data_IF_346560931516
#
_entry.id   IF_346560931516
#
_cell.length_a   1.000
_cell.length_b   1.000
_cell.length_c   1.000
_cell.angle_alpha   90.00
_cell.angle_beta   90.00
_cell.angle_gamma   90.00
#
_symmetry.space_group_name_H-M   'P 1'
#
loop_
_entity.id
_entity.type
_entity.pdbx_description
1 polymer ?
#
# COMPACT_ATOMS: atom_id res chain seq x y z
N UNK A 1 -13.18 5.12 1.76
CA UNK A 1 -13.21 6.13 0.22
C UNK A 1 -13.78 5.35 -0.27
N UNK A 2 -14.43 6.07 -1.69
CA UNK A 2 -15.07 5.47 -2.79
C UNK A 2 -14.51 5.62 -4.23
N UNK A 3 -15.02 4.35 -4.77
CA UNK A 3 -14.57 4.58 -5.95
C UNK A 3 -15.13 6.00 -7.01
N UNK A 4 -14.27 6.71 -7.68
CA UNK A 4 -14.55 8.02 -8.24
C UNK A 4 -13.96 9.11 -6.93
N UNK A 5 -13.67 8.78 -5.98
CA UNK A 5 -13.41 10.00 -4.92
C UNK A 5 -12.28 10.68 -5.69
N UNK A 6 -11.96 11.78 -5.10
CA UNK A 6 -11.01 12.34 -6.09
C UNK A 6 -9.33 11.92 -4.41
N UNK A 7 -8.55 11.61 -4.56
CA UNK A 7 -7.48 11.09 -3.81
C UNK A 7 -6.37 12.28 -3.33
N UNK A 8 -6.14 12.88 -4.60
CA UNK A 8 -4.63 13.47 -4.47
C UNK A 8 -5.26 14.85 -6.07
N UNK A 9 -4.68 16.01 -5.92
CA UNK A 9 -4.43 17.01 -7.13
C UNK A 9 -3.14 16.85 -6.87
N UNK A 10 -2.62 16.58 -8.65
CA UNK A 10 -1.07 17.23 -9.67
C UNK A 10 -1.93 18.65 -10.31
N UNK A 11 -1.09 19.60 -9.91
CA UNK A 11 -1.48 20.68 -9.95
C UNK A 11 -2.91 21.34 -10.02
N UNK A 12 -3.57 21.07 -11.22
CA UNK A 12 -4.69 21.39 -11.71
C UNK A 12 -5.79 19.81 -12.32
N UNK A 13 -5.01 18.65 -12.17
CA UNK A 13 -5.25 17.80 -12.38
C UNK A 13 -5.55 17.20 -10.86
N UNK A 14 -7.24 16.23 -11.09
CA UNK A 14 -7.77 15.38 -10.04
C UNK A 14 -6.71 13.93 -10.19
N UNK A 15 -6.59 13.10 -9.39
CA UNK A 15 -6.16 11.96 -9.08
C UNK A 15 -7.32 11.33 -8.57
N UNK A 16 -8.08 10.30 -9.50
CA UNK A 16 -9.45 9.43 -9.22
C UNK A 16 -9.00 7.99 -8.96
N UNK A 17 -9.59 7.68 -7.77
CA UNK A 17 -9.71 6.68 -6.70
C UNK A 17 -10.21 5.49 -7.74
N UNK A 18 -9.80 4.71 -8.60
CA UNK A 18 -10.10 3.43 -8.96
C UNK A 18 -10.91 2.41 -8.45
N UNK A 19 -10.36 2.38 -7.08
CA UNK A 19 -11.33 1.22 -6.51
C UNK A 19 -11.87 1.93 -5.14
N UNK A 20 -12.53 1.19 -4.78
CA UNK A 20 -12.94 1.48 -3.25
C UNK A 20 -12.45 1.00 -2.17
N UNK A 21 -12.02 1.25 -1.05
CA UNK A 21 -11.56 1.04 -0.17
C UNK A 21 -10.77 2.02 1.35
N UNK A 22 -9.77 1.65 1.70
CA UNK A 22 -8.39 2.30 2.42
C UNK A 22 -7.62 2.88 2.13
N UNK A 23 -6.99 4.35 1.81
CA UNK A 23 -6.05 4.45 1.33
C UNK A 23 -4.88 4.06 2.56
N UNK A 24 -3.73 3.18 1.91
CA UNK A 24 -2.85 2.56 2.79
C UNK A 24 -1.25 3.45 2.45
N UNK A 25 -1.16 4.13 1.19
CA UNK A 25 -0.44 4.77 1.00
C UNK A 25 -0.35 5.69 -0.46
N UNK A 26 0.44 7.10 0.09
CA UNK A 26 -0.07 7.98 -0.96
C UNK A 26 1.46 9.12 -0.59
N UNK A 27 1.84 9.63 -1.53
CA UNK A 27 2.75 9.97 -1.95
C UNK A 27 2.50 11.54 -1.61
N UNK A 28 3.88 12.15 -0.30
CA UNK A 28 3.82 13.29 0.16
C UNK A 28 3.32 14.73 -0.71
N UNK A 29 2.87 15.46 0.02
CA UNK A 29 2.82 17.12 -0.56
C UNK A 29 4.07 17.19 -1.17
N UNK A 30 4.07 17.65 -2.81
CA UNK A 30 5.60 18.71 -3.52
C UNK A 30 6.22 17.37 -3.95
N UNK A 31 5.78 15.98 -3.81
CA UNK A 31 6.71 15.61 -4.90
C UNK A 31 5.87 15.46 -6.22
N UNK A 32 7.43 15.53 -7.48
CA UNK A 32 6.94 15.60 -8.72
C UNK A 32 6.51 14.39 -9.03
N UNK A 33 6.18 14.63 -10.00
CA UNK A 33 5.16 13.38 -10.70
C UNK A 33 5.36 12.71 -12.07
N UNK A 34 5.28 12.09 -12.76
CA UNK A 34 4.80 12.10 -14.54
C UNK A 34 3.44 11.21 -14.52
N UNK A 35 3.00 11.85 -16.11
CA UNK A 35 1.61 10.44 -15.86
C UNK A 35 1.91 9.30 -15.64
N UNK A 36 0.76 8.23 -15.52
CA UNK A 36 1.05 6.96 -15.46
C UNK A 36 2.35 6.45 -14.08
N UNK A 37 2.73 7.31 -13.61
CA UNK A 37 3.19 6.91 -11.87
C UNK A 37 2.46 6.60 -11.18
N UNK A 38 2.44 5.70 -10.25
CA UNK A 38 1.90 5.20 -9.12
C UNK A 38 2.16 6.18 -8.11
N UNK A 39 0.91 7.01 -7.75
CA UNK A 39 0.82 7.72 -6.52
C UNK A 39 0.49 7.48 -5.27
N UNK A 40 -0.01 6.39 -5.34
CA UNK A 40 -0.02 5.29 -3.82
C UNK A 40 -1.04 4.25 -3.62
N UNK A 41 -1.62 3.56 -2.89
CA UNK A 41 -2.06 2.47 -2.77
C UNK A 41 -3.67 2.45 -2.24
N UNK A 42 -4.43 1.71 -2.69
CA UNK A 42 -5.54 1.54 -1.68
C UNK A 42 -5.95 0.47 -1.40
N UNK A 43 -6.47 -0.02 -0.01
CA UNK A 43 -6.42 -1.77 0.26
C UNK A 43 -8.06 -1.83 0.19
N UNK A 44 -8.62 -2.53 -1.33
CA UNK A 44 -9.83 -2.42 -1.37
C UNK A 44 -10.97 -3.30 -0.23
N UNK A 45 -9.79 -4.03 0.88
CA UNK A 45 -10.94 -4.32 1.81
C UNK A 45 -11.56 -3.21 2.48
N UNK A 46 -11.19 -2.40 2.68
CA UNK A 46 -11.97 -1.13 3.75
C UNK A 46 -11.80 -1.29 4.93
N UNK A 47 -10.60 -2.05 5.76
CA UNK A 47 -10.71 -2.50 7.04
C UNK A 47 -9.40 -1.29 7.47
N UNK A 48 -9.48 -0.53 8.25
CA UNK A 48 -8.75 0.38 9.09
C UNK A 48 -7.73 -0.41 9.84
N UNK A 49 -8.32 -1.20 10.53
CA UNK A 49 -7.60 -2.08 11.39
C UNK A 49 -5.99 -3.42 10.38
N UNK A 50 -6.52 -3.30 9.54
CA UNK A 50 -5.47 -3.79 8.68
C UNK A 50 -4.53 -2.93 8.26
N UNK A 51 -4.17 -1.46 8.01
CA UNK A 51 -3.81 -0.70 7.69
C UNK A 51 -2.42 -0.91 9.11
N UNK A 52 -2.83 -0.96 10.73
CA UNK A 52 -1.80 -1.17 11.83
C UNK A 52 -0.98 -2.17 11.88
N UNK A 53 -1.35 -3.44 11.09
CA UNK A 53 -0.95 -4.56 11.30
C UNK A 53 0.28 -5.10 10.34
N UNK A 54 0.81 -6.12 10.49
CA UNK A 54 1.73 -6.56 9.70
C UNK A 54 0.82 -7.32 8.45
N UNK A 55 1.34 -6.91 7.38
CA UNK A 55 0.69 -7.18 6.20
C UNK A 55 0.85 -8.99 6.23
N UNK A 56 -0.06 -9.31 5.24
CA UNK A 56 0.33 -11.13 4.77
C UNK A 56 1.69 -11.76 4.43
N UNK A 57 1.88 -9.85 3.21
CA UNK A 57 3.21 -10.47 2.23
C UNK A 57 4.02 -10.65 3.39
N UNK A 58 4.25 -9.61 4.42
CA UNK A 58 5.79 -9.05 4.94
C UNK A 58 5.78 -10.71 6.31
N UNK A 59 3.99 -11.26 6.78
CA UNK A 59 4.28 -12.73 7.48
C UNK A 59 4.88 -13.49 6.82
N UNK A 60 4.75 -13.76 5.30
CA UNK A 60 4.97 -14.53 4.58
C UNK A 60 6.59 -14.51 4.26
N UNK A 61 6.87 -13.15 4.26
CA UNK A 61 8.58 -12.85 3.95
C UNK A 61 9.19 -13.56 5.31
N UNK A 62 8.62 -12.48 6.41
CA UNK A 62 9.56 -13.01 7.38
C UNK A 62 9.49 -14.51 8.14
N UNK A 63 8.11 -15.32 7.93
CA UNK A 63 8.50 -16.45 8.16
C UNK A 63 9.33 -17.38 7.32
N UNK A 64 9.55 -16.99 5.93
CA UNK A 64 10.37 -17.56 4.69
C UNK A 64 12.17 -17.47 5.59
N UNK A 65 11.93 -16.18 5.82
CA UNK A 65 13.80 -16.01 6.40
C UNK A 65 13.82 -16.57 8.04
N UNK A 66 12.62 -16.42 8.69
CA UNK A 66 12.84 -17.63 9.98
C UNK A 66 12.96 -18.76 10.11
N UNK A 67 12.57 -19.87 8.89
CA UNK A 67 12.40 -20.88 8.21
C UNK A 67 13.86 -21.27 7.61
N UNK A 68 14.28 -20.31 7.14
CA UNK A 68 15.90 -20.72 6.34
C UNK A 68 16.91 -20.60 7.76
N UNK A 69 17.13 -19.41 8.67
CA UNK A 69 17.61 -19.71 9.99
C UNK A 69 17.60 -20.53 10.75
N UNK A 70 16.21 -21.32 11.18
CA UNK A 70 16.20 -22.37 12.06
C UNK A 70 16.77 -23.45 10.61
N UNK A 71 16.69 -23.82 9.56
CA UNK A 71 17.24 -24.70 9.10
C UNK A 71 18.98 -24.80 8.97
N UNK A 72 19.30 -23.69 8.65
CA UNK A 72 20.85 -23.39 9.38
C UNK A 72 21.55 -23.73 10.44
N UNK A 73 20.51 -23.60 11.56
CA UNK A 73 21.29 -23.16 12.95
C UNK A 73 21.14 -24.79 13.55
N UNK A 74 19.84 -25.59 13.44
CA UNK A 74 19.29 -26.72 13.44
C UNK A 74 19.66 -28.27 12.78
N UNK A 75 21.14 -27.67 12.37
CA UNK A 75 21.48 -28.66 11.41
C UNK A 75 22.31 -29.71 12.16
#
# INVERSE_FOLDING_TARGET
MTKGSVVAVVDDYPVIAQVSGMVRGLLRKGVEVKKEMKVGDIDPRGKKELCFTISEKARAIGGGVLEAILYWYNR
#
